data_IF_296567383740
#
_entry.id   IF_296567383740
#
_cell.length_a   1.000
_cell.length_b   1.000
_cell.length_c   1.000
_cell.angle_alpha   90.00
_cell.angle_beta   90.00
_cell.angle_gamma   90.00
#
_symmetry.space_group_name_H-M   'P 1'
#
loop_
_entity.id
_entity.type
_entity.pdbx_description
1 polymer ?
#
# COMPACT_ATOMS: atom_id res chain seq x y z
N UNK A 1 22.76 -6.70 -8.88
CA UNK A 1 21.22 -6.59 -7.81
C UNK A 1 21.60 -4.80 -8.19
N UNK A 2 20.13 -4.53 -8.43
CA UNK A 2 19.79 -2.69 -8.78
C UNK A 2 19.95 -2.15 -7.35
N UNK A 3 20.93 -1.19 -7.04
CA UNK A 3 21.22 -0.39 -5.88
C UNK A 3 19.58 0.74 -5.98
N UNK A 4 18.97 1.19 -7.12
CA UNK A 4 17.65 1.34 -6.78
C UNK A 4 16.34 0.44 -6.77
N UNK A 5 16.76 -0.80 -6.91
CA UNK A 5 15.52 -1.80 -6.03
C UNK A 5 15.44 -1.76 -4.42
N UNK A 6 17.13 -2.26 -4.50
CA UNK A 6 16.76 -2.24 -2.45
C UNK A 6 16.82 -0.88 -1.91
N UNK A 7 17.01 0.20 -2.35
CA UNK A 7 16.33 1.49 -1.81
C UNK A 7 14.85 2.06 -1.88
N UNK A 8 14.53 0.97 -2.96
CA UNK A 8 13.23 1.21 -2.94
C UNK A 8 12.28 0.21 -1.99
N UNK A 9 12.63 -0.96 -2.37
CA UNK A 9 12.21 -1.62 -0.98
C UNK A 9 12.79 -1.32 0.90
N UNK A 10 13.88 -0.96 0.36
CA UNK A 10 14.03 -0.24 2.28
C UNK A 10 13.10 0.63 2.31
N UNK A 11 13.01 1.70 1.90
CA UNK A 11 11.66 2.69 1.84
C UNK A 11 10.31 1.82 2.02
N UNK A 12 9.89 0.87 1.49
CA UNK A 12 8.62 0.19 1.87
C UNK A 12 8.74 -0.50 2.90
N UNK A 13 9.66 -0.89 3.76
CA UNK A 13 9.77 -1.85 4.69
C UNK A 13 10.22 -0.31 5.80
N UNK A 14 10.89 0.35 5.34
CA UNK A 14 10.50 1.82 7.00
C UNK A 14 9.04 2.12 6.98
N UNK A 15 8.78 2.39 6.00
CA UNK A 15 7.04 3.01 5.78
C UNK A 15 6.05 2.09 6.71
N UNK A 16 6.27 0.48 6.47
CA UNK A 16 5.70 -0.32 6.98
C UNK A 16 5.91 -0.11 8.81
N UNK A 17 7.23 -0.63 8.72
CA UNK A 17 7.47 -0.53 10.55
C UNK A 17 7.17 0.61 11.14
N UNK A 18 7.44 2.10 10.42
CA UNK A 18 6.67 3.08 11.18
C UNK A 18 5.19 3.01 11.65
N UNK A 19 4.49 2.72 10.63
CA UNK A 19 2.85 2.43 10.43
C UNK A 19 2.64 1.62 11.49
N UNK A 20 3.65 -0.10 11.74
CA UNK A 20 3.22 -1.42 12.32
C UNK A 20 3.82 -0.57 13.78
N UNK A 21 4.46 0.18 14.26
CA UNK A 21 5.38 1.01 15.41
C UNK A 21 4.56 1.92 16.13
N UNK A 22 4.00 2.59 15.55
CA UNK A 22 2.96 3.22 15.92
C UNK A 22 1.38 3.01 16.04
N UNK A 23 0.95 1.92 15.17
CA UNK A 23 -0.42 0.97 15.72
C UNK A 23 -0.31 0.07 16.56
N UNK A 24 1.42 0.03 17.27
CA UNK A 24 1.17 -1.28 18.57
C UNK A 24 1.03 -0.44 19.66
N UNK A 25 1.36 0.85 19.93
CA UNK A 25 1.17 1.61 21.16
C UNK A 25 -0.57 2.51 20.94
N UNK A 26 -0.95 1.97 20.29
CA UNK A 26 -2.54 2.79 20.70
C UNK A 26 -3.35 1.88 21.37
N UNK A 27 -4.28 2.64 21.82
CA UNK A 27 -5.11 1.92 23.08
C UNK A 27 -6.26 1.17 21.60
N UNK A 28 -7.07 0.36 22.76
CA UNK A 28 -8.25 -0.16 22.32
C UNK A 28 -9.24 1.37 21.10
N UNK A 29 -9.51 2.01 21.85
CA UNK A 29 -10.07 2.96 21.70
C UNK A 29 -10.11 3.83 20.45
N UNK A 30 -8.21 4.07 20.52
CA UNK A 30 -8.12 4.65 19.17
C UNK A 30 -7.78 4.11 18.25
N UNK A 31 -7.65 2.41 18.11
CA UNK A 31 -7.72 1.47 16.97
C UNK A 31 -9.40 1.82 16.41
N UNK A 32 -10.51 1.48 17.44
CA UNK A 32 -11.21 2.37 16.73
C UNK A 32 -11.77 3.45 16.43
N UNK A 33 -11.18 4.37 16.26
CA UNK A 33 -11.08 6.06 16.13
C UNK A 33 -11.96 5.94 14.24
N UNK A 34 -12.91 6.31 14.21
CA UNK A 34 -12.79 6.85 12.67
C UNK A 34 -11.90 7.96 12.30
N UNK A 35 -11.47 7.66 11.35
CA UNK A 35 -10.61 8.34 10.55
C UNK A 35 -11.44 9.40 9.80
N UNK A 36 -11.01 10.62 9.08
CA UNK A 36 -11.59 11.69 8.21
C UNK A 36 -10.90 11.57 7.39
N UNK A 37 -11.54 11.58 5.88
CA UNK A 37 -10.58 11.65 4.30
C UNK A 37 -11.89 11.81 3.73
N UNK A 38 -12.65 13.25 3.09
CA UNK A 38 -14.13 13.24 2.50
C UNK A 38 -14.87 12.75 2.62
N UNK A 39 -15.34 11.97 2.47
CA UNK A 39 -16.62 10.42 2.78
C UNK A 39 -16.31 9.32 3.13
N UNK A 40 -14.16 9.04 3.77
CA UNK A 40 -14.38 8.08 3.87
C UNK A 40 -14.06 8.15 5.23
N UNK A 41 -14.64 7.55 6.07
CA UNK A 41 -14.28 7.33 7.45
C UNK A 41 -14.30 6.00 7.78
N UNK A 42 -13.02 4.92 7.83
CA UNK A 42 -12.45 3.77 8.02
C UNK A 42 -12.01 3.95 9.38
N UNK A 43 -12.27 2.98 10.42
CA UNK A 43 -11.36 2.77 11.52
C UNK A 43 -10.24 2.87 11.53
N UNK A 44 -9.37 3.42 12.35
CA UNK A 44 -7.77 2.99 12.37
C UNK A 44 -7.24 2.03 11.87
N UNK A 45 -7.67 0.66 12.74
CA UNK A 45 -7.71 -0.51 12.43
C UNK A 45 -7.83 -1.31 11.62
N UNK A 46 -8.67 -0.45 10.49
CA UNK A 46 -9.05 -0.93 8.89
C UNK A 46 -8.38 -0.56 8.05
N UNK A 47 -7.98 0.79 8.47
CA UNK A 47 -6.91 1.57 7.79
C UNK A 47 -5.32 0.58 7.68
N UNK A 48 -4.79 0.22 8.75
CA UNK A 48 -3.61 -0.38 9.01
C UNK A 48 -4.02 -1.83 8.15
N UNK A 49 -4.86 -2.41 8.15
CA UNK A 49 -5.16 -3.78 7.48
C UNK A 49 -5.02 -3.89 6.02
N UNK A 50 -5.81 -2.29 5.57
CA UNK A 50 -6.17 -2.16 4.15
C UNK A 50 -4.32 -1.67 3.72
N UNK A 51 -3.87 -1.58 4.40
CA UNK A 51 -1.87 -1.07 3.60
C UNK A 51 -1.70 -2.30 3.84
N UNK A 52 -1.74 -3.57 4.87
CA UNK A 52 -1.24 -5.04 4.71
C UNK A 52 -1.80 -5.58 3.53
N UNK A 53 -2.83 -5.26 2.85
CA UNK A 53 -4.11 -6.24 2.11
C UNK A 53 -3.68 -5.91 0.79
N UNK A 54 -3.00 -4.18 0.74
CA UNK A 54 -3.19 -4.15 -0.67
C UNK A 54 -1.36 -4.36 -1.49
N UNK A 55 -0.74 -4.76 -0.46
CA UNK A 55 0.52 -4.95 -0.95
C UNK A 55 0.27 -5.85 -2.02
N UNK A 56 -0.07 -7.04 -2.27
CA UNK A 56 0.33 -7.97 -3.14
C UNK A 56 0.01 -7.71 -4.20
N UNK A 57 -1.98 -6.94 -3.97
CA UNK A 57 -2.49 -6.75 -5.42
C UNK A 57 -1.83 -5.34 -6.15
N UNK A 58 -1.03 -4.31 -5.43
CA UNK A 58 0.43 -3.75 -6.11
C UNK A 58 1.49 -3.77 -6.71
N UNK A 59 1.74 -5.14 -5.45
CA UNK A 59 3.17 -5.63 -6.29
C UNK A 59 2.48 -6.54 -7.84
N UNK A 60 1.52 -7.06 -7.85
CA UNK A 60 0.83 -7.75 -9.24
C UNK A 60 1.10 -6.16 -10.50
N UNK A 61 0.70 -5.42 -9.67
CA UNK A 61 0.71 -4.13 -11.16
C UNK A 61 2.36 -3.89 -11.54
N UNK A 62 2.91 -3.64 -10.31
CA UNK A 62 4.46 -3.51 -10.47
C UNK A 62 5.17 -4.64 -11.58
N UNK A 63 4.66 -5.73 -11.47
CA UNK A 63 5.47 -6.96 -12.38
C UNK A 63 4.52 -6.65 -13.47
N UNK A 64 3.30 -6.49 -13.66
CA UNK A 64 2.90 -6.97 -14.94
C UNK A 64 3.39 -5.49 -15.71
N UNK A 65 3.55 -3.97 -15.33
CA UNK A 65 4.47 -3.12 -15.40
C UNK A 65 6.00 -3.05 -16.26
N UNK A 66 6.49 -3.84 -15.15
CA UNK A 66 7.95 -4.46 -15.62
C UNK A 66 8.04 -5.39 -16.55
N UNK A 67 7.16 -6.35 -16.46
CA UNK A 67 7.28 -7.03 -17.51
C UNK A 67 6.67 -6.58 -18.90
N UNK A 68 6.23 -4.97 -19.05
CA UNK A 68 6.29 -4.49 -20.49
C UNK A 68 4.45 -4.59 -20.88
N UNK A 69 3.79 -5.56 -20.08
CA UNK A 69 2.40 -5.59 -20.17
C UNK A 69 1.59 -4.47 -19.76
N UNK A 70 0.64 -4.38 -19.83
CA UNK A 70 -0.51 -3.16 -19.88
C UNK A 70 -1.30 -3.28 -19.04
N UNK A 71 -1.73 -2.82 -18.12
CA UNK A 71 -2.47 -2.35 -17.20
C UNK A 71 -3.74 -1.86 -17.16
N UNK A 72 -4.63 -2.07 -18.05
CA UNK A 72 -5.79 -0.82 -18.48
C UNK A 72 -7.46 -1.24 -18.21
N UNK A 73 -7.38 -2.36 -17.52
CA UNK A 73 -8.69 -3.14 -16.67
C UNK A 73 -9.17 -2.39 -15.35
N UNK A 74 -7.99 -2.24 -14.53
CA UNK A 74 -8.18 -1.29 -13.16
C UNK A 74 -9.00 0.13 -13.25
N UNK A 75 -10.20 0.22 -12.75
CA UNK A 75 -10.73 1.81 -12.77
C UNK A 75 -10.95 1.84 -11.26
N UNK A 76 -11.27 3.20 -10.96
CA UNK A 76 -11.11 4.48 -9.96
C UNK A 76 -12.24 3.48 -9.41
N UNK A 77 -13.37 3.02 -9.86
CA UNK A 77 -14.78 2.11 -9.28
C UNK A 77 -14.86 1.12 -8.95
N UNK A 78 -13.55 0.04 -10.01
CA UNK A 78 -12.99 -1.26 -9.23
C UNK A 78 -12.22 -1.11 -7.93
N UNK A 79 -11.46 0.06 -8.14
CA UNK A 79 -10.71 0.25 -6.70
C UNK A 79 -11.50 0.70 -5.54
N UNK A 80 -12.98 1.69 -5.82
CA UNK A 80 -13.10 2.10 -4.45
C UNK A 80 -14.38 0.63 -4.29
N UNK A 81 -14.41 -0.54 -5.38
CA UNK A 81 -15.19 -1.39 -4.62
C UNK A 81 -14.45 -2.55 -3.91
N UNK A 82 -13.50 -2.54 -4.26
CA UNK A 82 -12.24 -3.42 -3.29
C UNK A 82 -11.77 -2.85 -1.70
N UNK A 83 -12.04 -1.34 -1.93
CA UNK A 83 -11.70 -0.62 -0.45
C UNK A 83 -12.95 -0.79 -0.02
N UNK A 84 -14.42 -0.60 -0.48
CA UNK A 84 -15.61 -0.49 0.03
C UNK A 84 -15.86 -2.69 0.57
N UNK A 85 -15.15 -2.83 0.06
CA UNK A 85 -15.88 -4.33 0.68
C UNK A 85 -14.45 -5.23 1.93
N UNK A 86 -13.54 -4.53 1.58
CA UNK A 86 -12.43 -4.87 2.39
C UNK A 86 -12.48 -3.83 3.78
N UNK A 87 -13.18 -2.83 3.77
CA UNK A 87 -13.33 -2.26 4.47
C UNK A 87 -14.75 -2.83 5.64
N UNK A 88 -15.87 -3.27 4.79
CA UNK A 88 -17.15 -4.33 5.50
C UNK A 88 -16.41 -5.58 5.79
N UNK A 89 -15.57 -6.32 5.35
CA UNK A 89 -15.21 -7.94 5.75
C UNK A 89 -14.39 -7.42 7.04
N UNK A 90 -13.85 -6.53 7.20
CA UNK A 90 -12.57 -6.37 8.01
C UNK A 90 -13.16 -5.30 9.34
N UNK A 91 -14.14 -5.08 9.49
CA UNK A 91 -15.06 -4.29 10.22
C UNK A 91 -14.15 -4.34 11.91
N UNK A 92 -13.74 -5.58 11.91
CA UNK A 92 -13.63 -5.94 13.56
C UNK A 92 -12.32 -6.83 13.79
N UNK A 93 -11.67 -6.09 12.73
CA UNK A 93 -10.31 -6.89 12.72
C UNK A 93 -9.14 -6.18 13.87
N UNK A 94 -8.85 -7.36 14.19
CA UNK A 94 -7.93 -7.17 15.45
C UNK A 94 -6.61 -6.57 15.45
N UNK A 95 -5.72 -5.77 16.53
CA UNK A 95 -4.14 -4.83 16.16
C UNK A 95 -3.33 -6.32 15.80
N UNK A 96 -3.77 -7.28 16.48
CA UNK A 96 -2.96 -8.32 16.51
C UNK A 96 -2.74 -8.72 15.23
N UNK A 97 -4.11 -9.48 14.07
CA UNK A 97 -3.77 -10.25 12.89
C UNK A 97 -3.49 -8.54 11.85
N UNK A 98 -3.72 -7.32 12.29
CA UNK A 98 -3.47 -6.38 11.20
C UNK A 98 -2.06 -6.35 11.09
N UNK A 99 -1.46 -6.06 12.08
CA UNK A 99 0.41 -6.18 12.19
C UNK A 99 0.90 -7.69 11.86
N UNK A 100 0.57 -8.52 11.92
CA UNK A 100 1.38 -9.82 11.32
C UNK A 100 0.75 -9.65 9.75
N UNK A 101 -0.46 -9.52 9.14
CA UNK A 101 -0.24 -9.47 7.96
C UNK A 101 0.31 -8.39 6.96
N UNK A 102 0.39 -6.93 8.22
CA UNK A 102 1.21 -5.61 7.39
C UNK A 102 2.70 -6.29 7.54
N UNK A 103 3.24 -6.77 8.42
CA UNK A 103 5.28 -7.48 8.50
C UNK A 103 4.77 -8.61 7.65
N UNK A 104 3.88 -9.22 7.52
CA UNK A 104 4.25 -10.33 6.10
C UNK A 104 4.18 -9.56 5.09
N UNK A 105 3.55 -8.93 4.42
CA UNK A 105 3.16 -8.61 3.33
C UNK A 105 3.82 -7.29 2.90
N UNK A 106 4.37 -6.78 3.74
CA UNK A 106 5.90 -5.73 2.98
C UNK A 106 7.02 -6.29 3.30
N UNK A 107 7.41 -7.60 4.22
CA UNK A 107 8.25 -7.75 3.68
C UNK A 107 8.33 -8.79 2.05
N UNK A 108 7.45 -9.42 1.85
CA UNK A 108 6.99 -10.01 0.90
C UNK A 108 6.89 -9.09 -0.82
N UNK A 109 6.18 -7.92 -0.58
CA UNK A 109 6.55 -6.54 -1.27
C UNK A 109 8.11 -5.99 -1.90
N UNK A 110 8.81 -5.68 -0.35
CA UNK A 110 10.22 -5.21 -0.36
C UNK A 110 11.20 -6.51 -1.49
N UNK A 111 10.90 -7.84 -0.93
CA UNK A 111 11.68 -8.88 -1.56
C UNK A 111 11.08 -8.69 -3.41
N UNK A 112 9.98 -8.81 -3.48
CA UNK A 112 9.86 -8.55 -4.98
C UNK A 112 10.00 -7.24 -5.24
N UNK A 113 10.53 -6.06 -5.17
CA UNK A 113 10.97 -4.91 -5.19
C UNK A 113 12.35 -5.33 -5.47
N UNK A 114 12.95 -5.49 -4.52
CA UNK A 114 14.62 -6.20 -4.77
C UNK A 114 15.26 -7.11 -5.88
N UNK A 115 14.58 -7.79 -6.18
CA UNK A 115 14.36 -8.71 -7.06
C UNK A 115 14.08 -8.13 -8.55
N UNK A 116 13.96 -6.84 -8.62
CA UNK A 116 13.88 -6.15 -9.72
C UNK A 116 15.59 -5.92 -10.32
N UNK A 117 15.33 -5.67 -11.88
CA UNK A 117 16.73 -4.72 -12.34
C UNK A 117 16.09 -3.25 -12.59
N UNK A 118 17.20 -2.71 -13.05
CA UNK A 118 17.48 -1.46 -13.47
C UNK A 118 16.49 -1.03 -14.47
N UNK A 119 16.73 -2.05 -15.42
CA UNK A 119 15.84 -2.46 -16.99
C UNK A 119 14.57 -2.50 -16.45
N UNK A 120 14.29 -3.12 -15.54
CA UNK A 120 12.51 -3.66 -14.82
C UNK A 120 12.00 -2.23 -14.42
N UNK A 121 12.61 -1.56 -13.78
CA UNK A 121 12.08 -0.22 -13.11
C UNK A 121 11.88 0.55 -13.85
N UNK A 122 12.63 0.93 -14.96
CA UNK A 122 12.98 1.69 -16.37
C UNK A 122 11.86 1.43 -17.08
N UNK A 123 10.98 0.00 -17.26
CA UNK A 123 10.49 -0.30 -18.39
C UNK A 123 8.91 0.97 -17.84
N UNK A 124 8.27 1.07 -19.13
CA UNK A 124 6.65 1.80 -19.16
C UNK A 124 5.97 1.05 -19.71
N UNK A 125 4.47 0.83 -19.50
CA UNK A 125 3.55 0.82 -20.07
C UNK A 125 2.21 1.25 -20.31
N UNK A 126 1.49 1.29 -20.44
CA UNK A 126 -0.11 2.13 -20.14
C UNK A 126 -0.56 1.51 -19.45
N UNK A 127 -1.14 2.79 -18.19
CA UNK A 127 -1.63 2.11 -17.19
C UNK A 127 -3.08 3.56 -16.82
N UNK A 128 -4.03 2.40 -16.79
CA UNK A 128 -5.39 3.45 -16.86
C UNK A 128 -5.78 4.06 -15.99
N UNK A 129 -5.17 3.75 -14.53
CA UNK A 129 -5.04 5.37 -13.46
C UNK A 129 -4.60 6.34 -13.56
N UNK A 130 -3.70 6.42 -14.53
CA UNK A 130 -2.99 7.54 -15.66
C UNK A 130 -3.45 7.60 -16.30
N UNK A 131 -4.76 7.33 -16.58
CA UNK A 131 -5.62 7.84 -17.73
C UNK A 131 -4.86 7.26 -19.15
N UNK A 132 -4.02 5.84 -19.26
CA UNK A 132 -3.59 5.33 -19.98
C UNK A 132 -2.43 5.84 -20.56
N UNK A 133 -2.19 6.52 -19.89
CA UNK A 133 -0.43 6.92 -20.31
C UNK A 133 0.54 6.20 -19.49
N UNK A 134 2.17 5.86 -20.54
CA UNK A 134 2.62 4.78 -20.43
C UNK A 134 3.88 5.35 -18.83
N UNK A 135 3.42 4.62 -17.95
CA UNK A 135 4.38 5.13 -16.39
C UNK A 135 5.41 4.08 -16.33
N UNK A 136 6.37 4.03 -15.65
CA UNK A 136 7.63 3.15 -15.51
C UNK A 136 6.95 2.16 -14.13
N UNK A 137 7.56 1.02 -13.76
CA UNK A 137 7.48 0.21 -13.08
C UNK A 137 7.86 0.92 -11.85
N UNK A 138 9.03 2.23 -11.35
CA UNK A 138 9.55 2.26 -10.59
C UNK A 138 8.47 3.47 -10.03
N UNK A 139 7.56 3.76 -11.32
CA UNK A 139 6.47 5.32 -10.79
C UNK A 139 5.40 4.34 -9.72
N UNK A 140 5.38 3.61 -10.44
CA UNK A 140 3.86 2.33 -9.70
C UNK A 140 4.19 2.11 -8.28
N UNK A 141 5.68 1.82 -7.98
CA UNK A 141 6.58 1.19 -6.75
C UNK A 141 6.57 2.39 -5.95
N UNK A 142 6.86 3.83 -6.33
CA UNK A 142 6.56 4.85 -5.53
C UNK A 142 5.37 5.33 -5.39
N UNK A 143 4.29 5.47 -6.29
CA UNK A 143 2.80 5.96 -5.85
C UNK A 143 1.78 5.04 -5.14
N UNK A 144 2.34 3.29 -5.31
CA UNK A 144 1.23 2.57 -4.79
C UNK A 144 2.05 1.87 -3.40
N UNK A 145 3.04 0.98 -3.60
CA UNK A 145 2.98 0.29 -2.17
C UNK A 145 4.10 0.90 -1.06
N UNK A 146 4.95 1.81 -2.13
CA UNK A 146 5.41 2.70 -1.09
C UNK A 146 5.36 3.64 -0.14
N UNK A 147 4.44 4.62 -1.07
CA UNK A 147 3.87 5.52 -0.26
C UNK A 147 2.57 5.35 0.63
N UNK A 148 2.08 4.19 0.29
CA UNK A 148 0.97 3.86 0.98
C UNK A 148 0.62 3.97 2.58
N UNK A 149 1.67 2.91 3.02
CA UNK A 149 1.87 3.17 4.51
C UNK A 149 2.16 4.67 5.06
N UNK A 150 2.97 5.54 4.44
CA UNK A 150 3.49 6.73 4.66
C UNK A 150 2.13 7.67 4.74
N UNK A 151 1.20 7.41 3.57
CA UNK A 151 0.21 8.46 3.42
C UNK A 151 -0.55 8.27 4.67
N UNK A 152 -0.96 6.38 4.93
CA UNK A 152 -1.83 6.33 5.88
C UNK A 152 -1.88 6.28 7.15
N UNK A 153 -0.58 6.33 8.04
CA UNK A 153 0.42 6.81 8.59
C UNK A 153 -0.25 8.33 9.32
N UNK A 154 0.62 9.27 8.52
CA UNK A 154 -0.17 10.33 8.30
C UNK A 154 -1.35 10.85 8.38
N UNK A 155 -2.12 9.76 7.11
CA UNK A 155 -3.80 9.88 7.93
C UNK A 155 -4.41 9.57 9.16
N UNK A 156 -3.66 9.06 9.84
CA UNK A 156 -3.96 8.30 11.32
C UNK A 156 -3.54 9.13 12.32
N UNK A 157 -2.43 9.98 12.06
CA UNK A 157 -1.78 10.96 12.96
C UNK A 157 -2.75 12.14 13.16
N UNK A 158 -3.03 12.17 11.93
CA UNK A 158 -4.11 13.44 11.52
C UNK A 158 -5.50 13.18 12.34
N UNK A 159 -6.05 12.05 12.40
CA UNK A 159 -7.17 11.85 12.99
C UNK A 159 -7.25 11.39 14.45
N UNK A 160 -5.93 11.50 15.06
CA UNK A 160 -5.89 11.04 16.57
C UNK A 160 -5.33 12.98 16.91
N UNK A 161 -4.84 13.28 16.45
CA UNK A 161 -4.79 14.41 16.69
C UNK A 161 -3.05 14.00 17.10
N UNK A 162 -2.22 13.69 16.49
CA UNK A 162 -0.91 13.53 16.64
C UNK A 162 0.23 13.76 15.86
#
# INVERSE_FOLDING_TARGET
MSRRAESLADRIEEGAAGLAAFAEGLSEAEWRTATSNGNDRRPVGVLVHHVAFMYPIEIDVVRAVASGKSVMDVTWEAVAGINSKHASDNAGVTKAAALELLRKNSREAAAAVRALTDDDLDRAAPFSLSYGAPVTSQFIIEDHPLRHAWHHLARIRTALGR
#
